data_IF_662399232193
#
_entry.id   IF_662399232193
#
_cell.length_a   1.000
_cell.length_b   1.000
_cell.length_c   1.000
_cell.angle_alpha   90.00
_cell.angle_beta   90.00
_cell.angle_gamma   90.00
#
_symmetry.space_group_name_H-M   'P 1'
#
loop_
_entity.id
_entity.type
_entity.pdbx_description
1 polymer ?
#
# COMPACT_ATOMS: atom_id res chain seq x y z
N UNK A 1 -1.90 2.74 27.21
CA UNK A 1 -1.30 3.22 25.95
C UNK A 1 -2.28 2.90 25.01
N UNK A 2 -3.31 4.15 24.69
CA UNK A 2 -4.14 3.41 23.23
C UNK A 2 -2.81 3.40 21.69
N UNK A 3 -2.48 2.22 21.95
CA UNK A 3 -1.62 2.36 20.54
C UNK A 3 -2.05 2.90 19.03
N UNK A 4 -1.94 3.87 18.63
CA UNK A 4 -2.52 4.61 17.48
C UNK A 4 -0.95 4.07 16.62
N UNK A 5 -1.72 3.44 14.87
CA UNK A 5 -0.47 2.73 14.48
C UNK A 5 -0.32 4.13 13.67
N UNK A 6 1.08 4.33 13.36
CA UNK A 6 1.75 5.60 12.42
C UNK A 6 2.40 4.91 11.11
N UNK A 7 2.41 5.76 10.23
CA UNK A 7 3.06 5.59 8.25
C UNK A 7 4.34 5.07 8.87
N UNK A 8 5.13 5.44 9.75
CA UNK A 8 6.58 4.58 9.94
C UNK A 8 6.40 3.11 10.17
N UNK A 9 5.68 2.70 11.12
CA UNK A 9 5.48 1.43 11.20
C UNK A 9 4.40 0.69 10.32
N UNK A 10 3.99 1.10 9.29
CA UNK A 10 3.36 1.07 8.45
C UNK A 10 4.22 0.08 7.41
N UNK A 11 5.33 1.30 7.01
CA UNK A 11 6.56 1.24 6.45
C UNK A 11 7.13 -0.64 6.70
N UNK A 12 7.91 -0.33 7.98
CA UNK A 12 8.23 -1.33 8.89
C UNK A 12 7.51 -2.52 8.67
N UNK A 13 6.23 -2.76 9.12
CA UNK A 13 5.45 -3.80 8.92
C UNK A 13 4.60 -4.36 7.66
N UNK A 14 4.81 -3.27 6.83
CA UNK A 14 3.66 -3.88 5.48
C UNK A 14 4.48 -5.06 4.26
N UNK A 15 5.48 -4.93 4.27
CA UNK A 15 6.55 -6.05 3.92
C UNK A 15 6.50 -7.35 4.54
N UNK A 16 5.99 -7.72 6.04
CA UNK A 16 5.79 -8.85 6.96
C UNK A 16 4.49 -9.26 6.15
N UNK A 17 3.46 -9.01 5.98
CA UNK A 17 2.08 -9.12 5.49
C UNK A 17 2.63 -9.57 3.71
N UNK A 18 3.26 -9.36 3.27
CA UNK A 18 3.32 -9.36 1.45
C UNK A 18 3.27 -11.16 1.16
N UNK A 19 2.14 -11.94 0.77
CA UNK A 19 1.96 -12.89 -0.20
C UNK A 19 2.66 -12.47 -1.26
N UNK A 20 4.16 -13.62 -1.02
CA UNK A 20 5.23 -13.58 -2.44
C UNK A 20 4.41 -14.98 -3.66
N UNK A 21 3.61 -15.68 -3.23
CA UNK A 21 2.83 -16.59 -4.04
C UNK A 21 1.75 -15.94 -5.08
N UNK A 22 1.32 -14.64 -4.17
CA UNK A 22 0.31 -13.83 -5.37
C UNK A 22 1.11 -12.73 -6.39
N UNK A 23 2.64 -12.97 -6.04
CA UNK A 23 3.09 -11.92 -6.70
C UNK A 23 3.62 -11.77 -7.82
N UNK A 24 4.01 -13.46 -8.02
CA UNK A 24 4.53 -14.25 -9.45
C UNK A 24 5.66 -13.93 -9.95
N UNK A 25 5.68 -13.22 -11.10
CA UNK A 25 6.65 -11.98 -11.53
C UNK A 25 6.87 -10.79 -11.93
N UNK A 26 5.52 -10.00 -10.97
CA UNK A 26 5.49 -8.85 -10.38
C UNK A 26 6.72 -7.87 -9.99
N UNK A 27 7.17 -7.34 -11.04
CA UNK A 27 8.28 -5.67 -10.77
C UNK A 27 7.37 -4.77 -10.70
N UNK A 28 7.31 -4.09 -9.71
CA UNK A 28 6.61 -2.84 -9.91
C UNK A 28 6.99 -2.13 -8.19
N UNK A 29 6.70 -0.55 -8.80
CA UNK A 29 7.12 0.13 -7.78
C UNK A 29 5.52 1.07 -7.20
N UNK A 30 4.62 1.01 -6.11
CA UNK A 30 3.77 1.81 -5.37
C UNK A 30 4.42 2.42 -4.65
N UNK A 31 3.50 4.29 -4.98
CA UNK A 31 4.13 5.33 -4.20
C UNK A 31 2.93 4.95 -3.36
N UNK A 32 2.73 5.74 -2.41
CA UNK A 32 1.78 6.32 -1.46
C UNK A 32 2.14 7.88 -0.91
N UNK A 33 1.39 8.49 -1.65
CA UNK A 33 1.05 10.52 -0.65
C UNK A 33 0.01 10.28 -0.12
N UNK A 34 0.68 10.66 1.10
CA UNK A 34 -0.34 10.86 2.10
C UNK A 34 -0.78 12.70 1.87
N UNK A 35 -1.75 12.88 2.39
CA UNK A 35 -2.37 14.37 2.13
C UNK A 35 -2.03 14.91 3.53
N UNK A 36 -2.01 14.41 4.21
CA UNK A 36 -1.55 14.39 5.92
C UNK A 36 -0.34 14.04 6.80
N UNK A 37 0.54 13.33 5.72
CA UNK A 37 1.77 12.73 6.04
C UNK A 37 2.76 12.44 5.23
N UNK A 38 3.47 12.39 5.47
CA UNK A 38 4.81 11.81 4.68
C UNK A 38 5.04 10.73 4.22
N UNK A 39 5.08 10.98 2.35
CA UNK A 39 5.00 9.60 1.37
C UNK A 39 6.19 8.94 1.80
N UNK A 40 5.53 7.73 1.18
CA UNK A 40 6.28 6.29 1.62
C UNK A 40 5.96 5.73 0.47
N UNK A 41 7.47 4.95 0.00
CA UNK A 41 7.01 4.08 -1.37
C UNK A 41 7.06 2.19 -0.68
N UNK A 42 6.39 1.21 -1.72
CA UNK A 42 6.75 -0.28 -1.45
C UNK A 42 7.93 -0.11 -3.14
N UNK A 43 8.44 -1.14 -3.08
CA UNK A 43 8.99 -1.92 -4.34
C UNK A 43 8.70 -2.93 -4.07
N UNK A 44 8.20 -4.42 -5.08
CA UNK A 44 8.49 -5.50 -5.68
C UNK A 44 8.89 -6.02 -6.19
N UNK A 45 9.93 -6.65 -6.34
CA UNK A 45 10.52 -7.49 -7.00
C UNK A 45 11.12 -8.91 -6.32
N UNK A 46 11.47 -9.76 -7.35
CA UNK A 46 11.98 -11.01 -6.98
C UNK A 46 11.14 -11.50 -5.78
N UNK A 47 9.80 -11.60 -6.03
CA UNK A 47 8.81 -12.01 -4.58
C UNK A 47 9.07 -11.62 -3.48
N UNK A 48 9.83 -10.16 -3.39
CA UNK A 48 10.17 -9.73 -2.29
C UNK A 48 9.45 -8.32 -2.04
N UNK A 49 9.12 -7.65 -1.00
CA UNK A 49 8.29 -6.78 -0.89
C UNK A 49 9.63 -5.55 -0.07
N UNK A 50 9.78 -4.53 -0.26
CA UNK A 50 10.32 -3.31 0.84
C UNK A 50 9.77 -2.04 0.51
N UNK A 51 9.44 -1.87 1.74
CA UNK A 51 9.09 -0.40 2.09
C UNK A 51 10.14 0.62 2.46
N UNK A 52 10.36 2.21 1.94
CA UNK A 52 11.11 3.19 2.00
C UNK A 52 10.11 4.13 2.03
N UNK A 53 10.89 4.82 3.19
CA UNK A 53 10.16 6.34 3.21
C UNK A 53 10.57 6.84 1.89
N UNK A 54 9.70 8.09 2.16
CA UNK A 54 10.02 9.33 0.95
C UNK A 54 9.54 8.71 -0.66
N UNK A 55 9.74 9.38 -1.42
CA UNK A 55 9.13 9.64 -2.95
C UNK A 55 9.89 8.71 -3.55
N UNK A 56 9.66 8.22 -4.51
CA UNK A 56 10.20 7.32 -5.94
C UNK A 56 10.37 7.98 -7.13
N UNK A 57 11.15 8.28 -7.51
CA UNK A 57 11.49 9.04 -9.09
C UNK A 57 10.37 8.62 -10.16
N UNK A 58 10.40 7.41 -10.02
CA UNK A 58 9.64 6.82 -11.32
C UNK A 58 8.94 5.56 -10.61
N UNK A 59 7.08 5.85 -10.22
CA UNK A 59 6.84 4.69 -9.68
C UNK A 59 5.76 4.65 -10.97
N UNK A 60 5.49 3.33 -10.60
CA UNK A 60 4.10 2.13 -12.13
C UNK A 60 3.39 3.03 -11.38
N UNK A 61 2.69 3.41 -10.01
CA UNK A 61 1.37 3.83 -9.52
C UNK A 61 1.95 4.75 -8.48
N UNK A 62 1.04 5.85 -8.52
CA UNK A 62 0.80 6.38 -7.37
C UNK A 62 -0.12 6.64 -6.56
N UNK A 63 -0.51 6.01 -5.14
CA UNK A 63 -1.67 5.99 -4.23
C UNK A 63 -1.96 7.09 -3.79
N UNK A 64 -3.09 8.36 -3.77
CA UNK A 64 -3.18 9.57 -3.04
C UNK A 64 -4.42 8.89 -2.00
N UNK A 65 -4.33 9.13 -0.83
CA UNK A 65 -4.93 9.14 0.54
C UNK A 65 -4.71 10.16 1.75
N UNK A 66 -5.55 10.14 2.44
CA UNK A 66 -4.88 10.15 3.68
C UNK A 66 -4.28 9.12 5.03
N UNK A 67 -3.83 9.94 5.84
CA UNK A 67 -3.73 8.82 6.89
C UNK A 67 -3.97 7.54 7.34
N UNK A 68 -5.45 8.27 7.75
CA UNK A 68 -6.40 7.60 8.44
C UNK A 68 -7.25 6.43 7.77
N UNK A 69 -7.14 6.59 6.14
CA UNK A 69 -7.62 5.88 5.41
C UNK A 69 -6.82 4.98 5.13
N UNK A 70 -5.30 5.30 4.82
CA UNK A 70 -4.15 4.16 4.56
C UNK A 70 -4.63 2.85 6.07
N UNK A 71 -4.66 4.07 7.01
CA UNK A 71 -4.62 2.40 8.14
C UNK A 71 -5.80 1.72 8.56
N UNK A 72 -7.13 2.26 7.81
CA UNK A 72 -8.02 1.48 8.08
C UNK A 72 -8.22 0.88 6.67
N UNK A 73 -7.26 0.87 5.62
CA UNK A 73 -7.04 -0.29 4.60
C UNK A 73 -5.92 -1.10 5.05
N UNK A 74 -4.77 -0.50 5.48
CA UNK A 74 -3.64 -2.07 6.10
C UNK A 74 -4.44 -3.08 7.26
N UNK A 75 -5.15 -2.11 7.81
CA UNK A 75 -6.10 -2.92 9.12
C UNK A 75 -6.74 -4.08 8.71
N UNK A 76 -7.37 -3.37 7.56
CA UNK A 76 -8.34 -4.75 6.82
C UNK A 76 -9.56 -3.81 7.49
N UNK A 77 -10.11 -2.91 8.45
CA UNK A 77 -11.19 -2.07 8.54
C UNK A 77 -12.13 -1.83 7.66
N UNK A 78 -11.41 -1.13 6.03
CA UNK A 78 -12.03 -0.79 5.64
C UNK A 78 -11.12 -1.66 3.60
N UNK A 79 -11.96 -1.95 2.98
CA UNK A 79 -11.54 -2.46 1.67
C UNK A 79 -10.54 -0.87 0.49
N UNK A 80 -9.42 -1.76 0.25
CA UNK A 80 -9.20 -0.70 -0.41
C UNK A 80 -10.40 -0.51 -2.48
N UNK A 81 -11.23 -0.94 -2.62
CA UNK A 81 -12.40 -0.50 -3.45
C UNK A 81 -13.11 0.14 -3.24
N UNK A 82 -13.95 -0.19 -1.75
CA UNK A 82 -14.81 0.94 -1.18
C UNK A 82 -13.82 2.17 -0.53
N UNK A 83 -12.31 2.02 -0.58
CA UNK A 83 -12.19 3.39 -0.43
C UNK A 83 -11.80 4.69 -1.81
N UNK A 84 -11.77 3.71 -3.04
CA UNK A 84 -11.89 4.38 -4.15
C UNK A 84 -12.75 4.97 -4.44
N UNK A 85 -14.03 3.83 -4.47
CA UNK A 85 -15.66 4.44 -4.87
C UNK A 85 -15.88 5.48 -4.08
N UNK A 86 -15.67 5.62 -2.24
CA UNK A 86 -15.84 7.14 -1.53
C UNK A 86 -14.78 8.45 -2.02
N UNK A 87 -13.71 8.15 -2.95
CA UNK A 87 -13.16 8.92 -2.99
C UNK A 87 -11.77 9.55 -2.54
N UNK A 88 -12.07 8.66 -1.24
CA UNK A 88 -10.86 8.57 -0.12
C UNK A 88 -9.69 7.83 -0.67
N UNK A 89 -9.29 7.11 -1.50
CA UNK A 89 -8.28 6.64 -2.17
C UNK A 89 -8.10 7.20 -3.72
N UNK A 90 -7.48 7.95 -4.45
CA UNK A 90 -7.13 8.07 -5.92
C UNK A 90 -6.02 7.01 -6.51
N UNK A 91 -5.76 6.81 -7.67
CA UNK A 91 -4.63 5.61 -8.14
C UNK A 91 -4.46 6.74 -9.49
N UNK A 92 -3.59 7.05 -9.60
CA UNK A 92 -2.64 7.08 -11.00
C UNK A 92 -1.66 6.37 -11.27
N UNK A 93 -1.45 6.70 -12.76
CA UNK A 93 -0.02 5.46 -13.16
C UNK A 93 -1.39 3.99 -13.98
N UNK A 94 -0.71 3.20 -13.50
CA UNK A 94 -1.24 1.75 -13.73
C UNK A 94 -2.04 1.46 -12.75
N UNK A 95 -2.96 1.54 -13.30
CA UNK A 95 -4.75 1.48 -12.56
C UNK A 95 -4.77 0.09 -11.98
N UNK A 96 -4.66 -0.70 -12.61
CA UNK A 96 -4.34 -2.19 -12.48
C UNK A 96 -3.81 -2.74 -11.61
N UNK A 97 -2.91 -2.21 -11.32
CA UNK A 97 -1.20 -2.13 -9.94
C UNK A 97 -2.54 -1.88 -8.87
N UNK A 98 -3.47 -1.52 -8.50
CA UNK A 98 -3.98 -1.13 -7.73
C UNK A 98 -4.70 -2.18 -7.20
N UNK A 99 -5.59 -3.36 -8.34
CA UNK A 99 -6.45 -4.27 -7.99
C UNK A 99 -5.70 -5.12 -7.69
N UNK A 100 -3.79 -5.54 -8.20
CA UNK A 100 -2.87 -6.55 -7.85
C UNK A 100 -2.91 -6.36 -6.62
N UNK A 101 -2.43 -5.11 -5.56
CA UNK A 101 -2.29 -4.62 -4.42
C UNK A 101 -2.88 -5.19 -3.59
N UNK A 102 -4.11 -5.56 -3.50
CA UNK A 102 -5.26 -5.96 -2.64
C UNK A 102 -4.85 -7.61 -2.60
N UNK A 103 -4.25 -8.08 -3.63
CA UNK A 103 -4.74 -9.52 -4.13
C UNK A 103 -2.85 -9.69 -2.97
N UNK A 104 -1.76 -8.89 -3.63
CA UNK A 104 -0.21 -9.10 -2.58
C UNK A 104 -0.63 -9.49 -1.14
N UNK A 105 -1.77 -8.35 -0.52
CA UNK A 105 -1.76 -8.25 1.21
C UNK A 105 -3.13 -8.93 1.57
N UNK A 106 -4.21 -10.22 0.72
CA UNK A 106 -4.91 -10.45 1.00
C UNK A 106 -5.12 -11.84 2.16
N UNK A 107 -3.68 -12.62 2.11
CA UNK A 107 -3.46 -13.59 2.48
C UNK A 107 -3.67 -13.69 4.08
N UNK A 108 -3.90 -12.66 4.91
CA UNK A 108 -4.32 -12.87 6.43
C UNK A 108 -5.84 -13.39 6.75
N UNK A 109 -6.69 -14.05 6.16
CA UNK A 109 -8.07 -14.82 6.44
C UNK A 109 -7.64 -16.30 6.18
N UNK A 110 -7.39 -16.47 7.29
CA UNK A 110 -7.68 -18.36 7.84
C UNK A 110 -8.54 -18.05 9.19
#
# INVERSE_FOLDING_TARGET
MSTSITVEQIIDKLPSRFNPDQAGSLCATFQFRLSDAKPFYISIADQQCLGCPGEHQDPDITLHMDEATLIRVVTGEQDGMSAFMKGQLRAEGNVMLATRLGKLFSGGKS
#
